data_IF_264582185779
#
_entry.id   IF_264582185779
#
_cell.length_a   1.000
_cell.length_b   1.000
_cell.length_c   1.000
_cell.angle_alpha   90.00
_cell.angle_beta   90.00
_cell.angle_gamma   90.00
#
_symmetry.space_group_name_H-M   'P 1'
#
loop_
_entity.id
_entity.type
_entity.pdbx_description
1 polymer ?
#
# COMPACT_ATOMS: atom_id res chain seq x y z
N UNK A 1 -10.14 -19.86 12.52
CA UNK A 1 -8.24 -19.15 12.28
C UNK A 1 -8.44 -17.87 11.09
N UNK A 2 -7.77 -16.91 11.81
CA UNK A 2 -8.15 -15.66 10.70
C UNK A 2 -6.94 -15.70 9.33
N UNK A 3 -7.23 -16.21 8.24
CA UNK A 3 -6.63 -16.09 6.95
C UNK A 3 -6.15 -15.02 7.32
N UNK A 4 -4.45 -14.59 7.53
CA UNK A 4 -3.96 -13.72 6.89
C UNK A 4 -3.72 -12.69 6.15
N UNK A 5 -4.03 -11.60 5.64
CA UNK A 5 -3.87 -10.81 4.78
C UNK A 5 -2.35 -10.69 4.75
N UNK A 6 -1.17 -11.08 3.68
CA UNK A 6 -0.14 -10.03 3.75
C UNK A 6 0.49 -9.12 2.55
N UNK A 7 0.03 -8.17 2.70
CA UNK A 7 0.84 -7.19 1.35
C UNK A 7 1.98 -6.36 1.88
N UNK A 8 3.14 -7.24 1.01
CA UNK A 8 4.50 -6.79 1.30
C UNK A 8 4.71 -6.11 -0.07
N UNK A 9 5.31 -4.23 -0.15
CA UNK A 9 5.70 -3.02 -0.95
C UNK A 9 7.06 -3.43 -1.35
N UNK A 10 7.10 -3.48 -2.41
CA UNK A 10 9.26 -3.33 -3.02
C UNK A 10 9.52 -2.21 -2.41
N UNK A 11 10.73 -2.86 -1.41
CA UNK A 11 11.41 -2.27 -0.84
C UNK A 11 12.74 -0.79 -1.26
N UNK A 12 12.83 0.18 -0.91
CA UNK A 12 13.65 1.25 -1.71
C UNK A 12 14.66 0.77 -2.34
N UNK A 13 15.46 -0.22 -2.37
CA UNK A 13 16.40 -0.88 -2.74
C UNK A 13 15.84 -1.14 -4.33
N UNK A 14 14.72 -1.61 -4.70
CA UNK A 14 13.92 -2.37 -5.40
C UNK A 14 14.15 -1.11 -6.48
N UNK A 15 14.09 -1.85 -8.00
CA UNK A 15 14.34 -1.63 -9.41
C UNK A 15 12.73 -0.94 -9.30
N UNK A 16 13.02 0.80 -10.17
CA UNK A 16 11.82 1.46 -10.54
C UNK A 16 11.16 2.71 -9.27
N UNK A 17 12.07 2.30 -7.71
CA UNK A 17 11.47 3.43 -6.85
C UNK A 17 10.73 4.60 -6.99
N UNK A 18 11.90 5.49 -7.90
CA UNK A 18 11.43 6.80 -8.04
C UNK A 18 10.19 6.53 -9.20
N UNK A 19 9.65 5.99 -9.77
CA UNK A 19 8.75 5.52 -10.74
C UNK A 19 7.65 5.65 -9.67
N UNK A 20 7.83 4.35 -8.89
CA UNK A 20 6.38 4.20 -7.79
C UNK A 20 6.21 5.20 -6.89
N UNK A 21 7.46 5.69 -6.26
CA UNK A 21 7.40 7.26 -5.70
C UNK A 21 6.80 8.51 -5.92
N UNK A 22 6.95 8.97 -7.88
CA UNK A 22 5.74 10.01 -8.26
C UNK A 22 4.83 9.14 -8.50
N UNK A 23 4.51 7.81 -8.70
CA UNK A 23 2.66 7.67 -9.26
C UNK A 23 2.32 7.75 -8.21
N UNK A 24 2.68 7.49 -6.72
CA UNK A 24 2.18 7.21 -5.33
C UNK A 24 1.61 9.00 -5.31
N UNK A 25 2.78 9.92 -5.14
CA UNK A 25 2.14 11.54 -5.19
C UNK A 25 1.20 11.84 -6.36
N UNK A 26 1.05 11.36 -7.50
CA UNK A 26 0.31 12.04 -8.23
C UNK A 26 -0.97 11.75 -7.80
N UNK A 27 -1.12 10.13 -7.62
CA UNK A 27 -2.03 9.55 -7.03
C UNK A 27 -3.05 10.70 -5.87
N UNK A 28 -1.75 10.52 -5.16
CA UNK A 28 -2.12 10.88 -3.35
C UNK A 28 -2.58 12.70 -3.97
N UNK A 29 -2.50 13.31 -4.94
CA UNK A 29 -2.57 14.37 -5.47
C UNK A 29 -3.81 14.69 -5.85
N UNK A 30 -4.33 13.29 -6.80
CA UNK A 30 -6.01 13.38 -7.32
C UNK A 30 -6.68 13.19 -6.05
N UNK A 31 -6.19 12.27 -5.24
CA UNK A 31 -7.46 12.16 -4.33
C UNK A 31 -7.37 13.19 -3.53
N UNK A 32 -6.70 14.08 -2.66
CA UNK A 32 -7.08 15.55 -2.20
C UNK A 32 -8.29 16.34 -3.07
N UNK A 33 -7.69 16.87 -4.22
CA UNK A 33 -8.80 16.88 -5.50
C UNK A 33 -10.15 16.31 -5.27
N UNK A 34 -10.14 15.57 -4.41
CA UNK A 34 -11.94 14.79 -4.32
C UNK A 34 -11.80 13.69 -5.80
N UNK A 35 -11.07 13.03 -6.32
CA UNK A 35 -11.60 12.59 -7.58
C UNK A 35 -11.78 11.33 -6.93
N UNK A 36 -12.71 10.50 -7.00
CA UNK A 36 -13.44 9.23 -6.34
C UNK A 36 -12.61 8.29 -6.77
N UNK A 37 -12.18 7.90 -8.46
CA UNK A 37 -11.74 7.14 -9.29
C UNK A 37 -9.93 7.10 -8.54
N UNK A 38 -9.59 8.30 -7.74
CA UNK A 38 -8.55 8.11 -7.45
C UNK A 38 -7.91 7.10 -6.60
N UNK A 39 -8.99 6.64 -5.61
CA UNK A 39 -8.57 5.97 -4.73
C UNK A 39 -8.51 4.06 -5.60
N UNK A 40 -9.84 4.21 -6.49
CA UNK A 40 -9.57 2.63 -7.16
C UNK A 40 -8.28 2.75 -7.70
N UNK A 41 -7.49 3.84 -8.06
CA UNK A 41 -6.28 4.04 -8.97
C UNK A 41 -5.03 3.74 -7.65
N UNK A 42 -5.53 4.23 -6.82
CA UNK A 42 -4.47 4.00 -5.22
C UNK A 42 -4.55 2.18 -5.35
N UNK A 43 -5.77 1.42 -5.36
CA UNK A 43 -5.50 0.32 -4.83
C UNK A 43 -4.72 -0.78 -6.01
N UNK A 44 -5.36 0.00 -7.30
CA UNK A 44 -4.89 -1.32 -8.31
C UNK A 44 -3.02 -1.04 -8.49
N UNK A 45 -2.65 0.11 -8.26
CA UNK A 45 -1.22 0.56 -8.04
C UNK A 45 -0.63 -0.16 -7.00
N UNK A 46 -0.80 -0.53 -5.79
CA UNK A 46 -0.76 -1.14 -4.71
C UNK A 46 -1.02 -2.54 -5.16
N UNK A 47 -1.75 -3.30 -5.98
CA UNK A 47 -1.96 -4.85 -6.78
C UNK A 47 -0.78 -4.72 -7.57
N UNK A 48 -0.61 -3.92 -8.18
CA UNK A 48 0.21 -3.92 -9.70
C UNK A 48 2.08 -4.28 -8.90
N UNK A 49 2.38 -2.96 -8.00
CA UNK A 49 3.52 -2.74 -7.69
C UNK A 49 3.86 -3.40 -6.17
N UNK A 50 3.10 -4.53 -5.23
CA UNK A 50 3.20 -5.30 -4.41
C UNK A 50 4.45 -6.53 -4.84
N UNK A 51 5.93 -6.41 -3.55
CA UNK A 51 6.60 -7.23 -4.03
C UNK A 51 5.73 -8.78 -3.53
N UNK A 52 4.99 -8.60 -2.79
CA UNK A 52 4.11 -10.30 -2.52
C UNK A 52 2.54 -9.60 -1.92
N UNK A 53 1.73 -10.38 -2.56
CA UNK A 53 0.28 -10.60 -1.72
C UNK A 53 -0.18 -11.77 -1.30
N UNK A 54 -0.50 -12.27 -0.38
CA UNK A 54 -1.15 -13.30 0.00
C UNK A 54 -2.72 -13.22 0.71
N UNK A 55 -3.92 -13.47 -0.25
CA UNK A 55 -4.95 -13.25 0.73
C UNK A 55 -5.58 -14.71 0.58
N UNK A 56 -6.99 -14.67 1.93
CA UNK A 56 -7.37 -16.01 1.93
C UNK A 56 -7.75 -16.78 0.31
N UNK A 57 -8.04 -18.01 0.24
CA UNK A 57 -8.18 -18.77 -0.63
C UNK A 57 -10.07 -17.94 -1.09
N UNK A 58 -10.37 -17.45 -2.25
CA UNK A 58 -11.41 -16.93 -2.98
C UNK A 58 -11.47 -15.79 -2.26
N UNK A 59 -10.74 -15.03 -2.14
CA UNK A 59 -10.38 -13.58 -1.55
C UNK A 59 -9.52 -12.55 -2.96
N UNK A 60 -10.15 -11.63 -3.62
CA UNK A 60 -9.30 -11.29 -4.77
C UNK A 60 -8.85 -9.78 -3.68
N UNK A 61 -7.01 -9.80 -4.57
CA UNK A 61 -6.59 -9.03 -3.70
C UNK A 61 -6.88 -7.52 -3.87
N UNK A 62 -7.77 -7.58 -4.38
CA UNK A 62 -8.23 -6.04 -4.32
C UNK A 62 -9.28 -5.48 -3.48
N UNK A 63 -10.35 -6.68 -3.26
CA UNK A 63 -11.30 -6.42 -1.71
C UNK A 63 -10.50 -6.95 -0.46
N UNK A 64 -9.35 -7.43 -0.69
CA UNK A 64 -8.65 -7.92 0.44
C UNK A 64 -7.98 -6.30 0.81
N UNK A 65 -7.64 -5.59 0.59
CA UNK A 65 -7.36 -4.05 0.26
C UNK A 65 -8.01 -2.90 0.56
N UNK A 66 -9.49 -2.98 0.14
CA UNK A 66 -10.74 -2.49 0.47
C UNK A 66 -11.07 -2.83 1.87
N UNK A 67 -10.79 -4.15 2.40
CA UNK A 67 -11.10 -4.06 3.98
C UNK A 67 -9.91 -4.01 4.61
N UNK A 68 -9.04 -2.78 4.28
CA UNK A 68 -8.14 -2.66 4.92
C UNK A 68 -8.74 -1.68 6.53
N UNK A 69 -7.78 -1.58 7.21
CA UNK A 69 -8.13 -0.15 7.87
C UNK A 69 -7.28 0.88 7.19
N UNK A 70 -7.91 2.42 7.44
CA UNK A 70 -6.96 3.27 6.96
C UNK A 70 -5.89 3.46 7.31
N UNK A 71 -5.11 3.13 8.55
CA UNK A 71 -3.87 3.17 9.66
C UNK A 71 -2.78 2.00 8.55
N UNK A 72 -3.54 0.26 8.11
CA UNK A 72 -2.61 -0.65 7.44
C UNK A 72 -2.44 -0.43 6.04
N UNK A 73 -3.57 0.71 5.16
CA UNK A 73 -3.95 1.17 4.35
C UNK A 73 -2.31 2.09 3.84
N UNK A 74 -2.13 3.27 4.76
CA UNK A 74 -1.26 4.05 4.75
C UNK A 74 0.05 3.26 5.23
N UNK A 75 -0.25 2.17 6.12
CA UNK A 75 1.65 2.04 6.03
C UNK A 75 1.78 1.20 5.15
N UNK A 76 1.21 0.28 3.93
CA UNK A 76 1.38 -0.44 2.68
C UNK A 76 2.11 1.17 1.47
N UNK A 77 0.97 2.05 1.95
CA UNK A 77 0.68 2.67 0.58
C UNK A 77 2.14 3.99 0.55
N UNK A 78 2.79 4.08 2.54
CA UNK A 78 3.38 4.96 2.76
C UNK A 78 5.06 3.74 2.15
N UNK A 79 4.85 3.12 2.26
CA UNK A 79 6.51 2.00 1.98
C UNK A 79 6.67 1.51 0.57
N UNK A 80 5.14 1.98 -0.35
CA UNK A 80 5.71 1.74 -2.12
C UNK A 80 6.25 3.40 -2.37
N UNK A 81 6.06 4.20 -1.61
CA UNK A 81 7.18 5.43 -1.42
C UNK A 81 8.36 5.69 -0.61
N UNK A 82 8.72 4.76 -0.09
CA UNK A 82 10.01 4.95 0.71
C UNK A 82 9.84 5.26 2.03
N UNK A 83 8.36 5.26 2.52
CA UNK A 83 7.90 6.49 4.04
C UNK A 83 8.46 4.63 4.42
N UNK A 84 9.52 4.18 4.52
CA UNK A 84 10.05 3.58 5.79
C UNK A 84 10.91 4.41 6.64
N UNK A 85 10.05 5.48 7.09
CA UNK A 85 10.31 6.32 8.18
C UNK A 85 10.22 4.95 9.29
N UNK A 86 10.82 4.95 9.93
CA UNK A 86 10.89 3.51 11.05
C UNK A 86 9.72 3.92 11.95
N UNK A 87 9.01 2.97 11.82
CA UNK A 87 8.04 2.80 12.67
C UNK A 87 9.44 1.95 13.87
N UNK A 88 9.85 2.80 14.70
CA UNK A 88 10.33 2.44 15.53
C UNK A 88 9.13 1.99 16.58
N UNK A 89 8.60 0.26 16.63
CA UNK A 89 7.88 0.40 17.93
C UNK A 89 8.54 0.86 19.42
N UNK A 90 7.73 1.48 19.71
CA UNK A 90 7.94 2.36 21.09
C UNK A 90 7.48 1.11 22.27
N UNK A 91 7.91 0.21 21.98
CA UNK A 91 8.45 -0.90 23.47
C UNK A 91 9.32 0.23 24.60
N UNK A 92 8.04 0.24 25.19
CA UNK A 92 8.73 1.71 26.33
C UNK A 92 9.79 1.05 27.21
N UNK A 93 10.60 1.97 27.74
CA UNK A 93 10.90 1.92 29.15
C UNK A 93 9.99 3.18 29.73
#
# INVERSE_FOLDING_TARGET
MAEEIVIRPPGPDAPGFLRRMRRSMELQKRLATGDPAALDAMIDFVVENAAEIRVPAGVEPRDAILDLSQEQFEVVFGAMRGDAGGVDPQNGD
#
